data_IF_844659271369
#
_entry.id   IF_844659271369
#
_cell.length_a   1.000
_cell.length_b   1.000
_cell.length_c   1.000
_cell.angle_alpha   90.00
_cell.angle_beta   90.00
_cell.angle_gamma   90.00
#
_symmetry.space_group_name_H-M   'P 1'
#
loop_
_entity.id
_entity.type
_entity.pdbx_description
1 polymer ?
#
# COMPACT_ATOMS: atom_id res chain seq x y z
N UNK A 1 25.62 2.05 12.47
CA UNK A 1 24.96 1.02 11.82
C UNK A 1 24.61 1.11 10.76
N UNK A 2 23.53 2.57 10.50
CA UNK A 2 23.30 3.44 9.62
C UNK A 2 24.10 3.64 8.55
N UNK A 3 25.27 4.23 8.75
CA UNK A 3 26.58 4.98 8.21
C UNK A 3 26.99 3.54 7.45
N UNK A 4 27.10 2.63 7.95
CA UNK A 4 28.26 1.58 7.58
C UNK A 4 27.33 0.99 6.54
N UNK A 5 25.91 1.33 6.33
CA UNK A 5 24.98 0.93 5.47
C UNK A 5 25.11 1.45 3.99
N UNK A 6 24.70 2.91 4.09
CA UNK A 6 24.95 4.15 3.65
C UNK A 6 26.19 4.00 3.03
N UNK A 7 25.97 3.06 2.01
CA UNK A 7 27.64 3.09 0.94
C UNK A 7 27.83 4.59 -0.05
N UNK A 8 26.38 4.97 -0.86
CA UNK A 8 26.76 5.89 -1.74
C UNK A 8 26.71 7.37 -0.90
N UNK A 9 26.79 7.49 0.13
CA UNK A 9 27.03 8.38 1.02
C UNK A 9 25.83 9.67 0.81
N UNK A 10 24.66 9.36 0.40
CA UNK A 10 23.68 10.19 0.04
C UNK A 10 22.72 10.55 0.94
N UNK A 11 22.61 9.74 2.32
CA UNK A 11 22.10 9.68 3.82
C UNK A 11 20.90 9.09 3.56
N UNK A 12 20.42 8.01 2.45
CA UNK A 12 19.46 7.26 2.37
C UNK A 12 19.72 6.15 2.34
N UNK A 13 18.88 5.06 2.77
CA UNK A 13 19.84 3.49 3.05
C UNK A 13 18.78 3.01 1.67
N UNK A 14 19.13 2.20 0.70
CA UNK A 14 18.25 1.30 -0.13
C UNK A 14 18.46 0.04 0.44
N UNK A 15 17.73 -0.70 -0.07
CA UNK A 15 17.03 -1.87 -0.36
C UNK A 15 19.24 -2.97 -0.94
N UNK A 16 19.18 -2.41 -1.97
CA UNK A 16 20.79 -2.87 -2.23
C UNK A 16 21.38 -3.18 -1.58
N UNK A 17 21.84 -2.46 -0.60
CA UNK A 17 22.84 -1.24 -0.51
C UNK A 17 22.62 -2.24 1.41
N UNK A 18 21.82 -2.64 1.80
CA UNK A 18 21.57 -3.22 3.17
C UNK A 18 21.65 -4.85 2.48
N UNK A 19 21.29 -5.63 1.44
CA UNK A 19 21.52 -6.79 0.93
C UNK A 19 23.43 -7.14 0.98
N UNK A 20 24.05 -6.09 0.24
CA UNK A 20 25.42 -5.71 -0.24
C UNK A 20 25.97 -6.06 1.51
N UNK A 21 25.88 -4.84 2.55
CA UNK A 21 26.51 -4.84 3.58
C UNK A 21 26.22 -6.16 4.22
N UNK A 22 25.26 -7.00 4.31
CA UNK A 22 24.82 -8.21 4.88
C UNK A 22 25.74 -9.45 4.55
N UNK A 23 25.93 -9.42 2.80
CA UNK A 23 26.54 -10.20 2.35
C UNK A 23 28.38 -9.79 2.80
N UNK A 24 28.48 -8.81 2.48
CA UNK A 24 30.01 -8.64 2.92
C UNK A 24 30.47 -8.57 4.51
N UNK A 25 29.26 -9.26 5.32
CA UNK A 25 29.43 -9.72 6.95
C UNK A 25 29.47 -8.90 7.41
N UNK A 26 28.43 -7.92 7.66
CA UNK A 26 27.83 -6.88 8.42
C UNK A 26 27.69 -7.84 9.86
N UNK A 27 28.42 -7.65 11.12
CA UNK A 27 28.87 -7.83 11.99
C UNK A 27 27.29 -7.27 13.30
N UNK A 28 26.38 -7.53 12.63
CA UNK A 28 24.96 -7.09 13.68
C UNK A 28 25.00 -7.78 15.41
N UNK A 29 24.67 -7.06 16.16
CA UNK A 29 24.35 -7.94 17.29
C UNK A 29 23.33 -9.13 17.30
N UNK A 30 23.48 -10.28 18.36
CA UNK A 30 23.03 -11.45 18.15
C UNK A 30 21.03 -11.27 18.20
N UNK A 31 21.01 -10.01 18.83
CA UNK A 31 19.41 -9.56 19.43
C UNK A 31 18.76 -9.18 17.96
N UNK A 32 19.68 -9.02 17.22
CA UNK A 32 18.93 -8.45 15.73
C UNK A 32 19.39 -8.98 14.36
N UNK A 33 20.18 -9.82 14.52
CA UNK A 33 20.77 -10.86 13.74
C UNK A 33 19.21 -11.38 12.74
N UNK A 34 18.83 -12.01 13.80
CA UNK A 34 17.71 -12.84 13.27
C UNK A 34 16.60 -12.16 12.33
N UNK A 35 16.29 -10.42 12.59
CA UNK A 35 15.53 -9.54 12.32
C UNK A 35 16.45 -9.22 10.85
N UNK A 36 17.45 -8.71 11.11
CA UNK A 36 17.99 -8.63 9.84
C UNK A 36 18.57 -9.74 8.62
N UNK A 37 17.69 -10.77 9.15
CA UNK A 37 17.51 -11.67 7.85
C UNK A 37 17.13 -11.32 6.11
N UNK A 38 17.92 -11.28 5.05
CA UNK A 38 17.60 -10.50 4.06
C UNK A 38 16.09 -10.54 3.58
N UNK A 39 15.49 -11.80 3.34
CA UNK A 39 14.39 -12.01 3.37
C UNK A 39 13.24 -11.48 4.11
N UNK A 40 13.35 -11.46 5.29
CA UNK A 40 12.86 -10.65 6.22
C UNK A 40 12.34 -9.14 6.31
N UNK A 41 14.20 -8.77 5.99
CA UNK A 41 14.67 -7.36 5.48
C UNK A 41 13.28 -6.63 4.84
N UNK A 42 13.53 -7.20 3.52
CA UNK A 42 12.87 -6.87 2.32
C UNK A 42 11.22 -6.31 3.09
N UNK A 43 10.72 -7.34 3.90
CA UNK A 43 9.46 -6.68 4.44
C UNK A 43 9.53 -6.34 5.54
N UNK A 44 10.45 -5.77 6.23
CA UNK A 44 10.66 -4.65 7.08
C UNK A 44 10.84 -3.29 6.60
N UNK A 45 11.84 -3.43 5.02
CA UNK A 45 11.82 -2.62 4.31
C UNK A 45 10.43 -1.73 4.29
N UNK A 46 9.86 -2.24 3.50
CA UNK A 46 8.19 -2.25 3.14
C UNK A 46 7.14 -1.59 4.19
N UNK A 47 7.27 -2.12 5.52
CA UNK A 47 6.99 -1.94 7.10
C UNK A 47 7.10 -0.47 7.64
N UNK A 48 8.64 -0.19 7.41
CA UNK A 48 9.30 1.27 8.03
C UNK A 48 9.00 2.01 6.90
N UNK A 49 9.08 1.42 6.03
CA UNK A 49 9.07 3.16 4.53
C UNK A 49 7.80 3.40 4.21
N UNK A 50 7.68 4.52 5.20
CA UNK A 50 6.15 5.37 5.57
C UNK A 50 5.93 6.43 4.57
N UNK A 51 6.69 6.91 3.72
CA UNK A 51 6.53 7.45 2.37
C UNK A 51 6.22 6.70 1.23
N UNK A 52 7.02 5.18 0.50
CA UNK A 52 7.25 4.25 -0.36
C UNK A 52 7.94 5.25 -1.62
N UNK A 53 9.01 5.42 -0.51
CA UNK A 53 10.27 6.42 -1.94
C UNK A 53 10.69 4.74 -2.22
N UNK A 54 11.15 3.53 -1.76
CA UNK A 54 11.51 2.53 -1.82
C UNK A 54 13.04 2.69 -1.16
N UNK A 55 13.37 3.97 -0.26
CA UNK A 55 14.64 4.48 0.23
C UNK A 55 14.11 4.68 1.55
N UNK A 56 15.30 4.56 3.12
CA UNK A 56 15.21 4.34 4.18
C UNK A 56 15.64 6.02 4.38
N UNK A 57 15.48 7.06 4.97
CA UNK A 57 15.86 7.79 5.37
C UNK A 57 16.36 7.41 7.31
N UNK A 58 17.33 8.25 7.78
CA UNK A 58 17.79 7.65 8.78
C UNK A 58 16.95 7.76 10.21
N UNK A 59 16.16 8.59 9.87
CA UNK A 59 14.69 9.00 10.92
C UNK A 59 13.94 7.62 10.73
N UNK A 60 13.76 6.87 9.80
CA UNK A 60 12.25 5.66 9.32
C UNK A 60 13.34 5.05 9.97
N UNK A 61 14.78 4.56 8.95
CA UNK A 61 15.51 3.37 9.60
C UNK A 61 15.92 3.25 11.40
N UNK A 62 16.04 4.14 12.20
CA UNK A 62 16.12 3.97 13.73
C UNK A 62 14.49 3.99 14.06
N UNK A 63 13.83 4.25 13.71
CA UNK A 63 12.01 4.43 14.57
C UNK A 63 11.72 2.75 14.76
N UNK A 64 11.96 3.02 12.68
CA UNK A 64 11.34 1.26 12.55
C UNK A 64 12.24 0.18 12.89
N UNK A 65 13.56 0.21 12.97
CA UNK A 65 14.47 -0.75 13.51
C UNK A 65 13.92 -0.65 15.20
N UNK A 66 13.94 0.33 15.48
CA UNK A 66 13.59 0.43 16.91
C UNK A 66 12.16 -0.09 17.25
N UNK A 67 11.37 0.30 16.72
CA UNK A 67 10.49 -0.57 16.98
C UNK A 67 10.73 -2.15 17.03
N UNK A 68 11.26 -2.85 15.80
CA UNK A 68 11.17 -3.75 15.68
C UNK A 68 11.87 -4.68 16.50
N UNK A 69 13.31 -4.14 16.97
CA UNK A 69 13.85 -4.63 18.14
C UNK A 69 13.52 -4.59 19.61
N UNK A 70 12.91 -3.84 19.49
CA UNK A 70 11.69 -3.33 20.98
C UNK A 70 10.86 -3.94 21.07
N UNK A 71 9.67 -4.19 20.07
CA UNK A 71 8.66 -4.79 19.87
C UNK A 71 8.49 -6.34 19.77
N UNK A 72 8.05 -7.40 20.53
CA UNK A 72 7.36 -8.79 20.41
C UNK A 72 6.65 -9.01 19.29
N UNK A 73 6.33 -7.42 18.14
CA UNK A 73 5.62 -7.78 17.71
C UNK A 73 5.87 -8.38 16.47
N UNK A 74 5.19 -9.51 15.87
CA UNK A 74 5.24 -10.26 14.88
C UNK A 74 5.22 -9.58 13.34
N UNK A 75 6.20 -9.72 12.44
CA UNK A 75 6.61 -8.60 11.23
C UNK A 75 5.30 -8.63 10.66
N UNK A 76 4.16 -9.73 10.62
CA UNK A 76 3.22 -9.54 9.91
C UNK A 76 2.41 -8.97 10.62
N UNK A 77 2.33 -8.83 11.79
CA UNK A 77 1.54 -7.74 12.76
C UNK A 77 1.92 -5.63 12.18
N UNK A 78 3.37 -5.73 11.98
CA UNK A 78 3.60 -4.88 11.25
C UNK A 78 3.37 -4.21 10.13
N UNK A 79 3.44 -5.05 9.34
CA UNK A 79 2.58 -5.28 7.81
C UNK A 79 1.49 -4.83 7.61
N UNK A 80 0.13 -4.92 8.46
CA UNK A 80 -0.97 -4.80 9.16
C UNK A 80 -0.72 -3.56 9.18
N UNK A 81 -0.12 -2.67 10.50
CA UNK A 81 0.00 -1.75 11.04
C UNK A 81 -0.05 -0.31 10.00
N UNK A 82 1.01 -0.91 9.01
CA UNK A 82 1.84 -0.19 7.67
C UNK A 82 0.13 -0.16 6.98
N UNK A 83 -0.14 -1.27 6.64
CA UNK A 83 -1.35 -1.33 5.78
C UNK A 83 -2.43 -0.58 6.15
N UNK A 84 -3.02 -0.45 7.37
CA UNK A 84 -3.42 0.79 8.08
C UNK A 84 -3.27 1.56 8.10
N UNK A 85 -2.55 2.28 8.22
CA UNK A 85 -2.04 3.91 8.45
C UNK A 85 -2.51 4.18 6.75
N UNK A 86 -1.82 3.00 6.10
CA UNK A 86 -1.91 3.83 4.16
C UNK A 86 -3.49 4.08 4.27
N UNK A 87 -4.38 2.96 4.38
CA UNK A 87 -5.85 2.81 4.61
C UNK A 87 -6.20 4.66 5.37
N UNK A 88 -5.89 4.87 5.62
CA UNK A 88 -6.02 6.20 6.88
C UNK A 88 -5.75 7.25 6.29
N UNK A 89 -4.53 7.42 5.26
CA UNK A 89 -4.29 8.31 4.72
C UNK A 89 -4.82 8.75 3.40
N UNK A 90 -5.20 7.58 2.38
CA UNK A 90 -5.84 7.54 1.50
C UNK A 90 -7.39 7.40 2.06
N UNK A 91 -7.90 7.44 2.82
CA UNK A 91 -9.15 8.15 3.71
C UNK A 91 -9.62 8.93 3.91
N UNK A 92 -8.31 9.79 4.19
CA UNK A 92 -8.15 11.19 4.46
C UNK A 92 -8.26 11.87 3.38
N UNK A 93 -7.37 11.56 2.30
CA UNK A 93 -7.25 11.87 1.37
C UNK A 93 -8.92 12.16 0.27
N UNK A 94 -9.19 10.96 0.35
CA UNK A 94 -10.82 11.26 -0.34
C UNK A 94 -11.32 11.78 0.14
N UNK A 95 -11.54 12.09 1.80
CA UNK A 95 -12.55 12.33 2.43
C UNK A 95 -12.08 14.21 1.85
N UNK A 96 -11.14 14.75 1.93
CA UNK A 96 -10.62 15.87 1.69
C UNK A 96 -11.28 16.41 0.11
N UNK A 97 -11.77 15.30 -0.66
CA UNK A 97 -11.90 15.64 -2.09
C UNK A 97 -13.43 16.08 -1.30
N UNK A 98 -14.02 14.81 -1.22
CA UNK A 98 -15.97 15.37 -0.93
C UNK A 98 -15.80 16.09 -0.08
N UNK A 99 -15.31 16.36 0.41
CA UNK A 99 -15.14 18.27 1.38
C UNK A 99 -15.07 19.22 -0.01
N UNK A 100 -14.09 19.23 -0.56
CA UNK A 100 -14.13 20.44 -1.28
C UNK A 100 -15.21 20.15 -2.85
N UNK A 101 -15.43 19.08 -3.18
CA UNK A 101 -16.27 18.86 -4.03
C UNK A 101 -18.14 19.93 -3.36
N UNK A 102 -18.74 19.14 -2.15
CA UNK A 102 -19.72 19.63 -1.60
C UNK A 102 -19.36 21.12 -1.67
N UNK A 103 -18.05 22.02 -1.71
CA UNK A 103 -18.43 23.55 -1.36
C UNK A 103 -18.81 23.66 -2.71
N UNK A 104 -18.49 23.58 -3.95
CA UNK A 104 -18.53 24.36 -5.08
C UNK A 104 -20.02 23.72 -5.67
N UNK A 105 -20.72 22.58 -5.24
CA UNK A 105 -21.84 22.36 -5.74
C UNK A 105 -22.67 23.29 -4.90
N UNK A 106 -22.75 23.85 -3.84
CA UNK A 106 -23.54 24.70 -3.26
C UNK A 106 -23.45 25.86 -3.17
N UNK A 107 -22.35 26.76 -4.03
CA UNK A 107 -22.08 27.48 -4.70
C UNK A 107 -23.00 27.91 -6.08
N UNK A 108 -23.06 26.85 -6.39
CA UNK A 108 -23.78 26.88 -8.00
C UNK A 108 -25.24 26.87 -8.14
N UNK A 109 -25.66 26.47 -7.07
CA UNK A 109 -27.31 26.10 -6.86
C UNK A 109 -28.33 27.62 -6.45
N UNK A 110 -27.31 28.55 -6.56
CA UNK A 110 -27.86 29.65 -5.51
C UNK A 110 -27.64 30.59 -6.78
N UNK A 111 -27.32 30.49 -8.29
CA UNK A 111 -27.93 31.52 -9.46
C UNK A 111 -28.10 30.64 -10.66
N UNK A 112 -29.26 29.78 -10.11
CA UNK A 112 -30.12 29.23 -11.06
C UNK A 112 -31.64 29.80 -10.85
N UNK A 113 -31.39 30.72 -11.24
CA UNK A 113 -33.00 32.18 -11.41
C UNK A 113 -33.95 30.93 -12.18
N UNK A 114 -35.28 31.23 -11.88
CA UNK A 114 -36.62 30.18 -12.51
C UNK A 114 -37.07 30.36 -13.32
N UNK A 115 -36.01 29.48 -14.57
CA UNK A 115 -36.11 29.39 -15.67
C UNK A 115 -37.77 28.81 -16.34
N UNK A 116 -38.78 29.56 -16.91
CA UNK A 116 -40.05 29.20 -17.25
C UNK A 116 -40.36 27.52 -18.13
N UNK A 117 -40.78 26.97 -17.50
CA UNK A 117 -41.61 26.05 -18.20
C UNK A 117 -41.87 26.09 -19.34
N UNK A 118 -41.58 25.07 -20.31
CA UNK A 118 -42.15 24.63 -21.51
C UNK A 118 -42.51 22.94 -21.82
N UNK A 119 -43.88 22.71 -21.87
CA UNK A 119 -44.10 21.44 -21.96
C UNK A 119 -43.90 20.76 -23.34
N UNK A 120 -43.81 19.40 -23.35
CA UNK A 120 -44.05 18.23 -23.77
C UNK A 120 -44.08 18.29 -25.53
N UNK A 121 -43.47 17.52 -26.20
CA UNK A 121 -44.70 16.12 -26.05
C UNK A 121 -44.12 14.56 -26.23
N UNK A 122 -44.83 13.22 -25.69
CA UNK A 122 -44.34 12.22 -26.16
C UNK A 122 -44.10 11.56 -27.18
N UNK A 123 -43.20 10.38 -27.21
CA UNK A 123 -43.60 9.28 -27.38
C UNK A 123 -42.53 7.85 -27.08
N UNK A 124 -42.92 6.43 -26.72
CA UNK A 124 -42.14 5.44 -26.33
C UNK A 124 -41.69 4.55 -27.12
N UNK A 125 -41.81 3.30 -26.98
CA UNK A 125 -40.44 2.53 -26.15
C UNK A 125 -39.68 1.71 -27.49
N UNK A 126 -38.29 1.18 -27.60
CA UNK A 126 -37.91 0.22 -28.31
C UNK A 126 -36.98 -0.85 -27.49
N UNK A 127 -37.37 -1.71 -27.38
CA UNK A 127 -36.91 -3.15 -26.95
C UNK A 127 -35.61 -3.37 -27.96
N UNK A 128 -34.41 -3.84 -27.13
CA UNK A 128 -33.16 -4.50 -27.69
C UNK A 128 -32.21 -5.09 -26.91
N UNK A 129 -32.60 -6.10 -26.67
CA UNK A 129 -32.11 -7.37 -26.12
C UNK A 129 -31.15 -7.80 -26.59
N UNK A 130 -29.68 -6.95 -26.45
CA UNK A 130 -28.62 -8.48 -26.77
C UNK A 130 -27.62 -8.37 -25.66
N UNK A 131 -27.47 -9.57 -25.22
CA UNK A 131 -26.84 -10.42 -24.89
C UNK A 131 -25.46 -11.04 -25.38
N UNK A 132 -24.18 -10.58 -25.01
CA UNK A 132 -22.73 -11.86 -25.16
C UNK A 132 -22.69 -12.85 -24.59
N UNK A 133 -22.89 -13.70 -25.45
CA UNK A 133 -22.52 -15.13 -24.87
C UNK A 133 -21.27 -14.53 -24.98
N UNK A 134 -20.32 -15.54 -23.47
CA UNK A 134 -18.77 -15.96 -23.46
C UNK A 134 -18.97 -16.84 -23.10
N UNK A 135 -18.82 -17.89 -24.21
CA UNK A 135 -18.34 -19.27 -23.94
C UNK A 135 -16.91 -19.44 -23.29
N UNK A 136 -17.03 -21.23 -22.62
CA UNK A 136 -15.59 -21.76 -22.94
C UNK A 136 -14.98 -21.74 -21.86
N UNK A 137 -14.00 -22.20 -20.91
CA UNK A 137 -14.03 -23.75 -20.56
C UNK A 137 -13.05 -23.76 -19.80
N UNK A 138 -12.54 -25.04 -19.15
CA UNK A 138 -11.23 -25.30 -18.94
C UNK A 138 -11.20 -25.34 -16.90
N UNK A 139 -10.97 -26.77 -16.22
CA UNK A 139 -10.48 -27.47 -16.49
C UNK A 139 -10.35 -28.05 -14.73
N UNK A 140 -10.41 -29.57 -14.33
CA UNK A 140 -10.61 -30.05 -13.18
C UNK A 140 -8.88 -29.99 -12.49
N UNK A 141 -8.56 -31.23 -11.97
CA UNK A 141 -8.62 -30.96 -10.03
C UNK A 141 -7.56 -31.23 -9.88
N UNK A 142 -7.15 -31.19 -8.44
CA UNK A 142 -6.61 -31.28 -7.66
C UNK A 142 -5.20 -32.77 -7.89
N UNK A 143 -3.51 -32.47 -7.03
CA UNK A 143 -3.29 -33.25 -6.45
C UNK A 143 -3.01 -33.65 -5.34
N UNK A 144 -3.10 -34.82 -4.12
CA UNK A 144 -3.07 -35.38 -3.03
C UNK A 144 -0.90 -34.81 -2.69
N UNK A 145 -1.03 -34.87 -1.45
CA UNK A 145 0.26 -34.77 -0.86
C UNK A 145 0.26 -35.80 0.01
N UNK A 146 0.61 -37.11 -0.18
CA UNK A 146 0.77 -38.56 0.72
C UNK A 146 1.75 -37.59 1.03
N UNK A 147 1.26 -38.17 3.25
CA UNK A 147 2.25 -37.97 4.31
C UNK A 147 2.38 -39.68 4.69
N UNK A 148 3.54 -39.99 4.03
CA UNK A 148 4.07 -40.95 4.39
C UNK A 148 5.26 -41.10 5.78
N UNK A 149 4.65 -42.13 7.15
CA UNK A 149 4.53 -42.62 8.20
C UNK A 149 6.36 -42.16 8.64
#
# INVERSE_FOLDING_TARGET
LFQSLDKSGDGLVNVKEVVEAIKDGLRVEAEIQDIINPTRMLDLFDAIDQDRSGDLTEAEFVEGLGCVALSDVPLETMQILHHLRILRRELSSCKREIKQRKVISVSESERAGPTMTTPAPSSPPSEGLAQPDLLTEESSPSPRMLLRM
#
